data_IF_134235305241
#
_entry.id   IF_134235305241
#
_cell.length_a   1.000
_cell.length_b   1.000
_cell.length_c   1.000
_cell.angle_alpha   90.00
_cell.angle_beta   90.00
_cell.angle_gamma   90.00
#
_symmetry.space_group_name_H-M   'P 1'
#
loop_
_entity.id
_entity.type
_entity.pdbx_description
1 polymer ?
#
# COMPACT_ATOMS: atom_id res chain seq x y z
N UNK A 1 -39.83 15.66 9.20
CA UNK A 1 -38.63 15.09 9.48
C UNK A 1 -38.75 14.35 8.05
N UNK A 2 -37.26 14.30 6.73
CA UNK A 2 -37.07 13.98 5.29
C UNK A 2 -36.70 12.35 5.14
N UNK A 3 -36.33 11.89 5.91
CA UNK A 3 -35.27 10.51 5.97
C UNK A 3 -36.05 9.62 4.60
N UNK A 4 -35.99 8.22 5.44
CA UNK A 4 -36.84 7.35 4.28
C UNK A 4 -37.24 7.77 3.49
N UNK A 5 -38.49 8.61 3.17
CA UNK A 5 -39.76 9.05 2.45
C UNK A 5 -38.96 9.77 1.15
N UNK A 6 -37.61 10.12 1.30
CA UNK A 6 -37.04 10.85 -0.01
C UNK A 6 -36.48 9.86 -0.69
N UNK A 7 -36.68 9.77 -2.24
CA UNK A 7 -36.02 8.87 -3.00
C UNK A 7 -33.95 9.35 -3.03
N UNK A 8 -33.85 10.30 -2.73
CA UNK A 8 -32.63 10.72 -2.71
C UNK A 8 -32.17 10.18 -1.37
N UNK A 9 -32.48 10.29 -0.45
CA UNK A 9 -31.91 9.81 0.82
C UNK A 9 -30.91 8.58 1.00
N UNK A 10 -30.47 9.19 1.36
CA UNK A 10 -29.15 8.23 2.17
C UNK A 10 -28.71 8.18 3.31
N UNK A 11 -29.30 7.10 4.28
CA UNK A 11 -28.65 7.46 5.25
C UNK A 11 -27.27 6.87 6.01
N UNK A 12 -26.58 7.81 6.69
CA UNK A 12 -24.93 7.98 7.14
C UNK A 12 -24.69 6.52 7.89
N UNK A 13 -25.94 5.86 8.49
CA UNK A 13 -25.89 4.91 9.20
C UNK A 13 -25.61 3.62 8.39
N UNK A 14 -25.55 3.42 6.96
CA UNK A 14 -25.49 2.67 6.37
C UNK A 14 -24.10 2.52 5.24
N UNK A 15 -23.44 3.83 5.34
CA UNK A 15 -22.31 4.01 4.76
C UNK A 15 -21.13 3.30 5.72
N UNK A 16 -20.68 2.18 5.47
CA UNK A 16 -19.97 1.77 5.98
C UNK A 16 -18.40 1.62 5.35
N UNK A 17 -17.23 2.25 6.85
CA UNK A 17 -15.78 2.29 6.12
C UNK A 17 -15.03 1.86 6.90
N UNK A 18 -13.73 1.64 6.76
CA UNK A 18 -13.01 0.91 7.64
C UNK A 18 -11.58 1.86 7.69
N UNK A 19 -11.27 2.27 9.00
CA UNK A 19 -10.24 3.42 9.50
C UNK A 19 -8.78 2.39 9.37
N UNK A 20 -8.15 2.69 8.54
CA UNK A 20 -6.99 2.45 8.28
C UNK A 20 -5.78 3.29 8.53
N UNK A 21 -5.02 2.86 9.24
CA UNK A 21 -4.11 3.89 9.96
C UNK A 21 -3.00 4.38 9.20
N UNK A 22 -2.54 5.51 8.55
CA UNK A 22 -1.62 5.88 7.84
C UNK A 22 0.05 6.01 8.53
N UNK A 23 0.62 5.62 8.30
CA UNK A 23 2.25 5.56 8.93
C UNK A 23 2.65 6.32 7.88
N UNK A 24 3.32 7.45 8.62
CA UNK A 24 4.63 8.64 8.18
C UNK A 24 6.18 7.84 8.23
N UNK A 25 6.15 6.45 8.70
CA UNK A 25 7.22 5.52 8.33
C UNK A 25 7.03 4.56 8.48
N UNK A 26 7.74 3.24 7.93
CA UNK A 26 7.69 1.79 8.15
C UNK A 26 9.08 1.29 8.24
N UNK A 27 9.40 1.01 9.66
CA UNK A 27 10.62 0.94 10.06
C UNK A 27 11.04 -0.66 9.74
N UNK A 28 12.23 -1.10 8.87
CA UNK A 28 11.90 -2.26 8.18
C UNK A 28 12.80 -3.38 9.47
N UNK A 29 13.33 -2.75 10.44
CA UNK A 29 13.72 -3.43 11.52
C UNK A 29 12.80 -4.06 12.44
N UNK A 30 13.01 -4.11 13.70
CA UNK A 30 11.91 -4.09 14.95
C UNK A 30 10.82 -3.54 15.04
N UNK A 31 9.36 -4.14 14.80
CA UNK A 31 8.61 -3.17 15.02
C UNK A 31 7.90 -2.36 14.18
N UNK A 32 7.82 -3.44 12.80
CA UNK A 32 7.27 -2.76 11.75
C UNK A 32 6.34 -1.26 11.61
N UNK A 33 5.18 -1.91 12.35
CA UNK A 33 3.91 -0.83 12.03
C UNK A 33 4.23 -0.17 14.07
N UNK A 34 4.84 0.38 13.87
CA UNK A 34 5.57 0.88 15.07
C UNK A 34 3.72 2.61 15.38
N UNK A 35 3.42 2.21 16.53
CA UNK A 35 2.09 3.34 16.94
C UNK A 35 2.51 4.66 16.81
N UNK A 36 3.50 5.18 17.46
CA UNK A 36 4.29 6.58 17.31
C UNK A 36 4.13 7.07 16.00
N UNK A 37 4.49 6.01 14.87
CA UNK A 37 4.74 6.40 13.25
C UNK A 37 3.19 6.98 13.15
N UNK A 38 1.94 6.62 13.33
CA UNK A 38 0.68 6.92 12.92
C UNK A 38 0.54 8.52 12.89
N UNK A 39 0.36 8.69 11.99
CA UNK A 39 -0.01 9.88 11.60
C UNK A 39 -1.59 10.25 11.28
N UNK A 40 -2.18 9.87 10.92
CA UNK A 40 -3.30 9.93 10.05
C UNK A 40 -4.38 8.74 10.88
N UNK A 41 -5.70 8.52 10.05
CA UNK A 41 -6.42 7.43 10.17
C UNK A 41 -7.41 7.90 8.61
N UNK A 42 -7.50 6.70 7.56
CA UNK A 42 -7.85 7.03 6.49
C UNK A 42 -9.25 6.19 6.68
N UNK A 43 -10.14 7.09 6.00
CA UNK A 43 -11.84 5.98 5.93
C UNK A 43 -11.63 5.69 4.42
N UNK A 44 -12.01 4.10 4.49
CA UNK A 44 -11.51 3.55 3.11
C UNK A 44 -13.34 2.74 3.19
N UNK A 45 -14.15 2.88 1.99
CA UNK A 45 -15.31 2.24 2.18
C UNK A 45 -14.96 0.37 1.99
N UNK A 46 -15.99 0.05 2.29
CA UNK A 46 -15.95 -1.39 2.70
C UNK A 46 -15.84 -2.34 0.99
N UNK A 47 -16.23 -1.56 0.69
CA UNK A 47 -16.47 -2.43 -0.64
C UNK A 47 -15.01 -2.67 -1.44
N UNK A 48 -13.90 -1.63 -1.00
CA UNK A 48 -12.71 -1.83 -1.77
C UNK A 48 -11.87 -2.93 -0.75
N UNK A 49 -12.06 -3.16 0.40
CA UNK A 49 -11.38 -3.92 1.60
C UNK A 49 -12.20 -5.28 2.16
N UNK A 50 -11.56 -6.29 2.97
CA UNK A 50 -11.89 -7.29 3.13
C UNK A 50 -11.67 -7.46 4.46
N UNK A 51 -13.29 -7.18 5.55
CA UNK A 51 -12.58 -7.03 7.02
C UNK A 51 -12.16 -8.17 7.78
N UNK A 52 -11.64 -9.40 7.27
CA UNK A 52 -11.47 -10.08 7.89
C UNK A 52 -9.53 -9.99 7.91
N UNK A 53 -8.94 -8.68 7.25
CA UNK A 53 -8.08 -8.56 6.53
C UNK A 53 -7.45 -7.38 7.28
N UNK A 54 -6.34 -7.15 7.65
CA UNK A 54 -5.30 -5.60 8.18
C UNK A 54 -4.95 -5.27 6.81
N UNK A 55 -5.08 -3.73 7.36
CA UNK A 55 -4.51 -2.63 6.24
C UNK A 55 -3.81 -1.79 6.85
N UNK A 56 -3.14 -0.96 5.96
CA UNK A 56 -1.90 -0.03 6.28
C UNK A 56 -2.12 0.79 5.35
N UNK A 57 -1.86 2.56 5.13
CA UNK A 57 -1.76 3.22 4.76
C UNK A 57 -0.73 3.92 4.75
N UNK A 58 -0.07 4.35 3.50
CA UNK A 58 1.28 4.84 3.18
C UNK A 58 0.89 6.50 2.16
N UNK A 59 1.72 7.29 2.34
CA UNK A 59 1.57 8.71 1.04
C UNK A 59 3.14 7.80 0.06
N UNK A 60 2.99 7.77 -1.91
CA UNK A 60 3.80 7.40 -2.46
C UNK A 60 4.58 8.69 -2.67
N UNK A 61 5.89 8.37 -2.51
CA UNK A 61 7.38 9.24 -2.51
C UNK A 61 7.63 8.83 -3.83
N UNK A 62 7.53 10.12 -4.38
CA UNK A 62 8.40 10.07 -6.08
C UNK A 62 7.83 10.16 -7.21
N UNK A 63 8.48 9.19 -8.14
CA UNK A 63 7.43 9.05 -9.33
C UNK A 63 8.40 7.68 -10.11
N UNK A 64 8.71 7.13 -9.45
CA UNK A 64 9.11 5.52 -9.75
C UNK A 64 7.38 4.55 -10.34
N UNK A 65 6.65 5.35 -9.86
CA UNK A 65 5.50 4.11 -10.34
C UNK A 65 4.48 5.10 -11.24
N UNK A 66 4.75 5.84 -12.04
CA UNK A 66 4.14 6.93 -12.57
C UNK A 66 3.40 6.20 -13.91
N UNK A 67 4.15 5.28 -14.30
CA UNK A 67 3.22 4.35 -15.18
C UNK A 67 2.19 3.25 -14.89
N UNK A 68 1.92 3.39 -13.57
CA UNK A 68 0.67 2.88 -13.15
C UNK A 68 -0.11 3.70 -12.61
N UNK A 69 -0.17 4.98 -12.81
CA UNK A 69 -1.09 5.85 -12.32
C UNK A 69 -0.43 6.36 -10.87
N UNK A 70 0.50 5.78 -10.20
CA UNK A 70 0.83 6.47 -9.09
C UNK A 70 1.78 7.32 -8.66
N UNK A 71 1.02 9.09 -8.28
CA UNK A 71 1.52 9.99 -8.21
C UNK A 71 2.14 10.30 -7.16
N UNK A 72 3.35 11.17 -6.95
CA UNK A 72 3.79 11.74 -5.53
C UNK A 72 2.39 12.30 -5.14
N UNK A 73 2.33 11.96 -3.56
CA UNK A 73 1.57 12.42 -2.89
C UNK A 73 0.50 11.73 -2.59
N UNK A 74 0.32 10.85 -3.30
CA UNK A 74 -1.09 9.36 -3.48
C UNK A 74 -0.92 9.06 -2.38
N UNK A 75 -2.21 9.13 -1.68
CA UNK A 75 -2.34 8.19 -0.43
C UNK A 75 -2.74 6.44 -0.94
N UNK A 76 -2.13 5.47 -0.84
CA UNK A 76 -1.39 3.77 -1.06
C UNK A 76 -2.62 3.32 -0.14
N UNK A 77 -3.13 2.13 0.09
CA UNK A 77 -3.73 1.35 0.83
C UNK A 77 -3.26 0.16 0.17
N UNK A 78 -2.39 -0.51 1.33
CA UNK A 78 -1.84 -1.51 1.42
C UNK A 78 -2.80 -2.91 2.53
N UNK A 79 -3.02 -4.13 1.53
CA UNK A 79 -3.42 -5.22 2.32
C UNK A 79 -2.03 -5.84 3.59
N UNK A 80 -2.26 -5.72 4.87
CA UNK A 80 -0.76 -6.54 5.25
C UNK A 80 -0.92 -8.04 4.49
N UNK A 81 0.65 -8.25 4.13
CA UNK A 81 0.84 -9.56 3.52
C UNK A 81 2.34 -10.30 3.30
N UNK A 82 3.31 -10.59 3.57
CA UNK A 82 3.85 -11.41 3.51
C UNK A 82 4.35 -12.15 2.38
N UNK A 83 3.35 -12.44 1.08
CA UNK A 83 2.90 -13.23 0.22
C UNK A 83 2.27 -12.16 -1.38
N UNK A 84 2.81 -12.04 -2.32
CA UNK A 84 2.57 -11.89 -3.62
C UNK A 84 2.92 -12.67 -4.78
N UNK A 85 2.24 -12.51 -5.63
CA UNK A 85 2.20 -13.12 -7.20
C UNK A 85 2.93 -12.10 -8.21
N UNK A 86 3.48 -12.67 -9.16
CA UNK A 86 4.31 -12.06 -9.72
C UNK A 86 3.04 -10.94 -10.77
N UNK A 87 3.85 -9.77 -10.71
CA UNK A 87 2.65 -8.48 -11.49
C UNK A 87 1.83 -8.03 -10.17
N UNK A 88 1.82 -8.08 -8.95
CA UNK A 88 1.19 -7.79 -8.18
C UNK A 88 2.02 -6.09 -8.01
N UNK A 89 1.69 -5.03 -7.12
CA UNK A 89 1.93 -4.22 -6.75
C UNK A 89 2.19 -4.44 -5.27
N UNK A 90 3.38 -4.08 -4.63
CA UNK A 90 3.50 -3.99 -2.85
C UNK A 90 4.11 -3.29 -2.96
N UNK A 91 4.63 -3.61 -1.34
CA UNK A 91 5.35 -2.53 -0.39
C UNK A 91 6.31 -3.44 0.09
N UNK A 92 7.70 -3.27 0.39
CA UNK A 92 8.76 -4.02 0.45
C UNK A 92 10.12 -2.98 1.36
N UNK A 93 10.49 -3.93 2.52
CA UNK A 93 11.31 -3.64 3.14
C UNK A 93 12.48 -3.75 2.14
N UNK A 94 13.65 -3.13 2.21
CA UNK A 94 14.75 -3.55 1.73
C UNK A 94 15.77 -3.15 2.34
N UNK A 95 16.89 -4.07 2.43
CA UNK A 95 18.71 -3.10 3.09
C UNK A 95 18.89 -2.85 4.31
N UNK A 96 17.57 -2.95 5.30
CA UNK A 96 17.52 -2.50 6.56
C UNK A 96 17.23 -0.99 6.14
N UNK A 97 16.69 -0.58 5.24
CA UNK A 97 15.93 1.15 5.32
C UNK A 97 15.41 1.00 6.23
N UNK A 98 15.24 2.76 6.22
CA UNK A 98 14.38 2.88 7.46
C UNK A 98 12.60 3.14 6.67
N UNK A 99 12.11 2.70 5.67
CA UNK A 99 10.80 3.09 4.78
C UNK A 99 10.78 1.92 4.04
N UNK A 100 9.51 1.94 3.73
CA UNK A 100 9.76 0.75 2.81
C UNK A 100 8.92 1.58 1.45
N UNK A 101 9.63 0.50 0.11
CA UNK A 101 9.37 1.16 -1.62
C UNK A 101 8.07 0.46 -1.92
N UNK A 102 7.30 0.96 -2.88
CA UNK A 102 6.31 0.69 -3.72
C UNK A 102 6.96 0.16 -4.85
N UNK A 103 6.84 -1.27 -5.12
CA UNK A 103 7.25 -1.78 -6.54
C UNK A 103 6.18 -3.02 -7.25
N UNK A 104 6.85 -2.98 -8.40
CA UNK A 104 6.24 -4.29 -8.97
C UNK A 104 7.11 -5.46 -8.55
N UNK A 105 6.23 -6.32 -8.12
CA UNK A 105 6.79 -7.65 -7.69
C UNK A 105 7.06 -9.20 -8.81
N UNK A 106 7.75 -9.37 -9.20
CA UNK A 106 8.59 -10.58 -10.17
C UNK A 106 9.37 -11.37 -9.66
N UNK A 107 8.81 -12.82 -9.56
CA UNK A 107 9.69 -14.10 -9.08
C UNK A 107 9.58 -14.78 -10.32
N UNK A 108 10.91 -14.72 -10.99
CA UNK A 108 11.75 -15.60 -12.33
C UNK A 108 11.39 -17.02 -11.74
N UNK A 109 11.58 -17.98 -12.96
CA UNK A 109 11.42 -19.34 -12.68
C UNK A 109 12.61 -19.64 -11.93
N UNK A 110 13.54 -19.05 -12.23
CA UNK A 110 14.85 -19.70 -11.09
C UNK A 110 14.52 -18.89 -9.47
N UNK A 111 13.62 -18.93 -9.51
CA UNK A 111 12.99 -17.89 -8.15
C UNK A 111 13.98 -16.93 -8.07
N UNK A 112 14.06 -16.13 -8.44
CA UNK A 112 14.93 -14.96 -8.29
C UNK A 112 13.94 -13.77 -7.41
N UNK A 113 13.96 -12.80 -6.88
CA UNK A 113 13.25 -12.09 -6.93
C UNK A 113 13.53 -10.32 -8.07
N UNK A 114 12.65 -9.97 -8.77
CA UNK A 114 13.09 -8.84 -9.36
C UNK A 114 12.05 -7.64 -8.74
N UNK A 115 12.14 -6.40 -8.38
CA UNK A 115 11.32 -5.83 -7.90
C UNK A 115 11.14 -4.29 -9.25
N UNK A 116 10.35 -4.13 -9.91
CA UNK A 116 10.43 -3.27 -10.74
C UNK A 116 9.69 -1.70 -10.35
N UNK A 117 10.22 -1.18 -11.06
CA UNK A 117 9.52 0.82 -11.32
C UNK A 117 8.46 0.46 -12.32
N UNK A 118 7.47 1.39 -12.44
CA UNK A 118 6.73 1.33 -13.79
C UNK A 118 6.97 3.07 -14.12
N UNK A 119 8.58 3.03 -14.49
CA UNK A 119 9.35 4.36 -15.16
C UNK A 119 10.51 4.09 -15.55
N UNK A 120 11.12 4.18 -16.56
CA UNK A 120 12.09 3.44 -17.21
C UNK A 120 13.15 4.37 -16.91
N UNK A 121 13.49 5.50 -16.37
CA UNK A 121 14.67 6.06 -15.82
C UNK A 121 14.85 5.31 -14.26
N UNK A 122 13.73 4.12 -13.88
CA UNK A 122 14.82 3.76 -12.66
C UNK A 122 14.79 1.83 -12.81
N UNK A 123 16.25 2.14 -12.52
CA UNK A 123 16.62 0.17 -13.23
C UNK A 123 15.88 -0.46 -12.16
N UNK A 124 15.21 -2.06 -12.36
CA UNK A 124 14.90 -3.02 -11.34
C UNK A 124 15.67 -3.51 -10.41
N UNK A 125 15.46 -3.81 -9.43
CA UNK A 125 16.28 -4.25 -8.04
C UNK A 125 15.79 -5.46 -8.13
N UNK A 126 17.37 -6.13 -7.93
CA UNK A 126 17.71 -7.78 -7.61
C UNK A 126 17.57 -7.89 -6.37
N UNK A 127 17.22 -9.02 -5.90
CA UNK A 127 17.00 -9.26 -4.31
C UNK A 127 17.62 -10.38 -4.05
N UNK A 128 18.54 -10.36 -3.67
CA UNK A 128 19.40 -11.49 -2.95
C UNK A 128 18.67 -12.62 -2.08
N UNK A 129 18.39 -13.66 -2.82
CA UNK A 129 17.37 -14.51 -1.47
C UNK A 129 18.08 -14.92 -0.32
N UNK A 130 19.36 -14.63 -0.15
CA UNK A 130 20.05 -14.44 1.31
C UNK A 130 20.10 -13.34 1.94
N UNK A 131 19.42 -12.33 1.16
CA UNK A 131 19.59 -10.93 2.01
C UNK A 131 18.66 -10.73 3.31
N UNK A 132 18.63 -10.92 4.46
CA UNK A 132 17.50 -11.53 5.59
C UNK A 132 17.03 -10.01 5.59
N UNK A 133 17.12 -9.33 5.30
CA UNK A 133 16.71 -7.66 5.27
C UNK A 133 15.99 -7.34 4.32
N UNK A 134 15.32 -8.13 3.36
CA UNK A 134 14.42 -7.73 2.38
C UNK A 134 12.79 -8.55 2.66
N UNK A 135 11.71 -7.85 2.89
CA UNK A 135 10.59 -8.70 3.52
C UNK A 135 9.16 -7.67 2.31
N UNK A 136 8.57 -8.55 2.18
CA UNK A 136 7.22 -8.51 1.82
C UNK A 136 6.39 -7.64 2.87
N UNK A 137 5.50 -6.37 2.88
CA UNK A 137 4.97 -6.12 3.73
C UNK A 137 3.76 -5.95 3.62
N UNK A 138 3.21 -5.82 2.41
CA UNK A 138 1.82 -5.76 2.16
C UNK A 138 1.47 -5.52 0.28
N UNK A 139 0.24 -6.00 -0.21
CA UNK A 139 0.17 -5.71 -1.62
C UNK A 139 -0.72 -4.68 -1.23
N UNK A 140 -0.29 -3.95 -2.71
CA UNK A 140 -0.84 -2.62 -3.33
C UNK A 140 -2.92 -3.11 -3.48
N UNK A 141 -3.89 -2.28 -2.27
CA UNK A 141 -5.21 -3.33 -2.95
C UNK A 141 -5.93 -1.34 -3.39
N UNK A 142 -6.17 -0.35 -3.15
CA UNK A 142 -6.46 1.24 -4.19
C UNK A 142 -5.37 1.83 -3.59
N UNK A 143 -5.94 3.22 -4.36
CA UNK A 143 -4.84 4.93 -4.15
C UNK A 143 -6.27 5.75 -4.20
N UNK A 144 -5.63 6.91 -3.40
CA UNK A 144 -6.59 7.86 -3.44
C UNK A 144 -5.45 9.07 -3.84
N UNK A 145 -6.33 9.84 -4.54
CA UNK A 145 -5.31 11.11 -5.39
C UNK A 145 -5.84 12.37 -5.02
N UNK A 146 -5.60 13.40 -5.11
CA UNK A 146 -5.97 14.60 -4.49
C UNK A 146 -5.99 15.69 -5.98
N UNK A 147 -6.89 16.15 -6.35
CA UNK A 147 -7.22 16.71 -7.78
C UNK A 147 -6.46 18.34 -7.27
N UNK A 148 -5.40 18.28 -7.53
CA UNK A 148 -5.35 20.05 -7.48
C UNK A 148 -4.35 20.12 -8.75
#
# INVERSE_FOLDING_TARGET
MVGGDDPNYFPLKNIKDKSIPLYSSICCGMGLFVEENIEDYIAVPDRYINSNKEYFANIAKGDSMIGKGINDGDTLIFEKTNVLESGQIGSFCINDGNDCVCKIFRKLNNGIIVLESANQKYDPIIIDVTNECFRVIGKLVCKFSSVE
#
